data_IF_591170604439
#
_entry.id   IF_591170604439
#
_cell.length_a   1.000
_cell.length_b   1.000
_cell.length_c   1.000
_cell.angle_alpha   90.00
_cell.angle_beta   90.00
_cell.angle_gamma   90.00
#
_symmetry.space_group_name_H-M   'P 1'
#
loop_
_entity.id
_entity.type
_entity.pdbx_description
1 polymer ?
#
# COMPACT_ATOMS: atom_id res chain seq x y z
N UNK A 1 -0.73 -17.61 0.20
CA UNK A 1 0.65 -18.13 -0.66
C UNK A 1 1.18 -17.87 -1.20
N UNK A 2 1.04 -16.49 -2.03
CA UNK A 2 1.55 -15.52 -2.77
C UNK A 2 3.10 -15.02 -1.75
N UNK A 3 2.63 -14.92 -0.62
CA UNK A 3 3.42 -14.36 0.26
C UNK A 3 4.43 -15.07 0.53
N UNK A 4 3.85 -16.45 0.54
CA UNK A 4 4.87 -17.48 1.19
C UNK A 4 5.79 -18.03 0.51
N UNK A 5 5.42 -18.54 -1.02
CA UNK A 5 7.00 -18.90 -1.76
C UNK A 5 8.07 -17.92 -2.28
N UNK A 6 7.88 -16.75 -2.21
CA UNK A 6 8.90 -16.21 -2.48
C UNK A 6 10.39 -16.40 -1.61
N UNK A 7 10.66 -17.19 -2.99
CA UNK A 7 12.41 -18.09 -2.68
C UNK A 7 13.15 -17.64 -1.53
N UNK A 8 12.31 -18.46 -0.50
CA UNK A 8 13.11 -18.56 1.04
C UNK A 8 14.73 -18.47 0.82
N UNK A 9 15.08 -19.29 0.10
CA UNK A 9 17.06 -19.70 -0.42
C UNK A 9 17.27 -18.39 -0.72
N UNK A 10 16.61 -18.21 -2.05
CA UNK A 10 17.65 -17.03 -2.32
C UNK A 10 17.60 -15.65 -1.54
N UNK A 11 16.73 -15.46 -0.74
CA UNK A 11 16.74 -14.45 0.30
C UNK A 11 17.76 -14.64 2.06
N UNK A 12 17.96 -16.30 1.70
CA UNK A 12 18.88 -16.44 2.65
C UNK A 12 20.41 -16.52 2.71
N UNK A 13 20.84 -16.41 1.47
CA UNK A 13 21.71 -16.62 0.53
C UNK A 13 22.17 -14.30 0.40
N UNK A 14 20.85 -14.00 0.18
CA UNK A 14 21.23 -12.36 0.46
C UNK A 14 21.37 -11.66 1.81
N UNK A 15 20.33 -12.51 2.94
CA UNK A 15 20.65 -11.86 4.01
C UNK A 15 22.21 -12.63 4.71
N UNK A 16 22.85 -13.73 4.39
CA UNK A 16 24.42 -14.16 4.55
C UNK A 16 25.53 -13.31 4.13
N UNK A 17 24.91 -12.53 3.01
CA UNK A 17 26.26 -11.21 2.55
C UNK A 17 25.77 -9.90 3.06
N UNK A 18 24.83 -9.72 3.92
CA UNK A 18 24.13 -8.82 4.56
C UNK A 18 24.05 -7.47 3.58
N UNK A 19 23.89 -7.64 2.37
CA UNK A 19 23.84 -6.75 1.29
C UNK A 19 22.68 -6.01 0.93
N UNK A 20 21.87 -6.17 1.57
CA UNK A 20 20.71 -5.62 1.31
C UNK A 20 19.59 -5.66 2.66
N UNK A 21 19.21 -5.09 3.52
CA UNK A 21 18.22 -5.13 4.76
C UNK A 21 16.58 -4.97 3.98
N UNK A 22 16.25 -5.19 3.30
CA UNK A 22 14.94 -5.36 2.76
C UNK A 22 14.29 -6.52 3.77
N UNK A 23 13.02 -5.46 4.22
CA UNK A 23 12.06 -6.29 5.33
C UNK A 23 11.13 -7.16 4.43
N UNK A 24 11.11 -8.46 5.12
CA UNK A 24 10.41 -9.28 3.78
C UNK A 24 9.03 -8.96 3.27
N UNK A 25 8.07 -8.27 3.65
CA UNK A 25 7.04 -7.51 2.99
C UNK A 25 7.73 -6.48 2.30
N UNK A 26 8.18 -5.73 2.20
CA UNK A 26 8.29 -4.64 1.21
C UNK A 26 8.96 -4.59 -0.22
N UNK A 27 9.95 -6.08 -0.18
CA UNK A 27 10.73 -6.59 -1.60
C UNK A 27 9.08 -7.16 -2.32
N UNK A 28 8.18 -6.86 -2.21
CA UNK A 28 7.07 -7.37 -3.12
C UNK A 28 6.54 -5.97 -3.61
N UNK A 29 6.08 -5.19 -2.54
CA UNK A 29 5.97 -3.73 -3.03
C UNK A 29 6.92 -3.61 -3.71
N UNK A 30 8.20 -3.32 -3.85
CA UNK A 30 9.50 -3.09 -4.70
C UNK A 30 9.26 -3.48 -6.02
N UNK A 31 9.05 -5.06 -5.85
CA UNK A 31 9.20 -5.35 -7.23
C UNK A 31 8.02 -5.22 -7.83
N UNK A 32 6.62 -5.28 -7.47
CA UNK A 32 5.68 -4.68 -8.07
C UNK A 32 5.86 -2.97 -8.40
N UNK A 33 6.32 -1.90 -7.71
CA UNK A 33 6.54 -1.09 -8.09
C UNK A 33 7.07 -0.60 -9.33
N UNK A 34 8.63 -1.53 -9.36
CA UNK A 34 9.56 -1.23 -10.30
C UNK A 34 9.09 -1.59 -11.75
N UNK A 35 8.44 -2.26 -12.17
CA UNK A 35 7.03 -2.07 -13.37
C UNK A 35 6.24 -1.38 -13.18
N UNK A 36 5.69 -0.76 -12.47
CA UNK A 36 4.84 0.10 -11.87
C UNK A 36 5.23 1.22 -12.78
N UNK A 37 6.68 1.85 -12.08
CA UNK A 37 6.99 3.29 -12.40
C UNK A 37 7.59 2.93 -13.75
N UNK A 38 8.26 2.13 -14.13
CA UNK A 38 8.93 1.83 -15.62
C UNK A 38 7.49 2.10 -16.79
N UNK A 39 6.15 1.91 -16.04
CA UNK A 39 5.31 1.85 -17.37
C UNK A 39 4.71 0.56 -18.07
N UNK A 40 5.43 -0.51 -17.18
CA UNK A 40 5.81 -1.84 -17.45
C UNK A 40 4.71 -2.99 -17.08
N UNK A 41 3.84 -2.48 -15.99
CA UNK A 41 3.08 -3.19 -15.16
C UNK A 41 1.95 -3.75 -16.57
N UNK A 42 0.94 -4.71 -15.84
CA UNK A 42 0.20 -5.38 -16.67
C UNK A 42 -1.62 -5.34 -15.75
N UNK A 43 -2.60 -5.03 -16.05
CA UNK A 43 -3.69 -5.54 -15.35
C UNK A 43 -4.11 -7.12 -14.72
N UNK A 44 -4.26 -7.61 -13.80
CA UNK A 44 -4.34 -8.98 -13.24
C UNK A 44 -5.48 -9.53 -14.02
N UNK A 45 -6.19 -8.87 -14.78
CA UNK A 45 -6.96 -9.73 -15.71
C UNK A 45 -6.12 -10.00 -16.73
N UNK A 46 -5.56 -9.53 -17.52
CA UNK A 46 -4.62 -9.96 -18.34
C UNK A 46 -4.46 -11.20 -18.90
N UNK A 47 -4.76 -11.41 -20.35
CA UNK A 47 -4.85 -13.40 -20.23
C UNK A 47 -3.24 -13.69 -20.42
N UNK A 48 -2.89 -14.70 -19.59
CA UNK A 48 -1.32 -15.07 -19.68
C UNK A 48 -0.64 -15.15 -20.86
N UNK A 49 -0.86 -15.11 -21.73
CA UNK A 49 -0.56 -15.12 -23.25
C UNK A 49 -0.45 -13.61 -24.02
N UNK A 50 -0.77 -13.17 -23.09
CA UNK A 50 -0.17 -11.57 -23.43
C UNK A 50 0.55 -10.71 -21.92
N UNK A 51 0.88 -11.25 -21.23
CA UNK A 51 1.68 -10.95 -20.34
C UNK A 51 3.24 -10.71 -20.76
N UNK A 52 4.12 -9.88 -20.51
CA UNK A 52 5.37 -9.93 -20.08
C UNK A 52 5.57 -11.00 -19.11
N UNK A 53 6.73 -11.80 -19.38
CA UNK A 53 7.27 -12.34 -19.03
C UNK A 53 7.62 -12.34 -17.49
N UNK A 54 8.39 -11.02 -17.41
CA UNK A 54 8.71 -10.68 -15.94
C UNK A 54 7.02 -10.62 -15.07
N UNK A 55 6.08 -10.59 -15.28
CA UNK A 55 4.80 -9.82 -15.47
C UNK A 55 4.15 -11.25 -14.98
N UNK A 56 4.22 -12.01 -15.81
CA UNK A 56 3.64 -13.32 -15.32
C UNK A 56 4.23 -14.23 -14.22
N UNK A 57 5.62 -13.65 -14.20
CA UNK A 57 6.13 -14.80 -13.49
C UNK A 57 6.36 -14.43 -12.06
N UNK A 58 6.54 -12.80 -11.87
CA UNK A 58 6.75 -11.89 -11.10
C UNK A 58 5.80 -10.99 -10.09
N UNK A 59 5.68 -10.31 -11.25
CA UNK A 59 5.28 -8.71 -11.18
C UNK A 59 3.75 -9.38 -10.66
N UNK A 60 3.09 -9.67 -11.85
CA UNK A 60 1.35 -9.57 -11.42
C UNK A 60 1.48 -10.29 -10.09
N UNK A 61 1.91 -11.43 -9.56
CA UNK A 61 1.33 -12.13 -8.78
C UNK A 61 1.92 -11.52 -7.36
N UNK A 62 2.83 -10.69 -7.26
CA UNK A 62 2.75 -9.75 -6.43
C UNK A 62 1.98 -8.63 -6.37
N UNK A 63 1.57 -7.88 -7.16
CA UNK A 63 0.57 -7.02 -7.18
C UNK A 63 -0.86 -7.47 -6.56
N UNK A 64 -1.13 -8.83 -7.44
CA UNK A 64 -2.41 -9.63 -6.62
C UNK A 64 -2.48 -9.87 -5.25
N UNK A 65 -1.45 -10.30 -4.69
CA UNK A 65 -0.94 -10.43 -3.13
C UNK A 65 -1.16 -9.09 -3.09
N UNK A 66 -0.68 -8.14 -3.23
CA UNK A 66 -0.55 -6.61 -2.27
C UNK A 66 -1.90 -6.21 -2.13
N UNK A 67 -2.62 -6.49 -3.47
CA UNK A 67 -3.74 -6.09 -3.51
C UNK A 67 -5.28 -6.55 -2.56
N UNK A 68 -5.13 -8.13 -3.12
CA UNK A 68 -5.57 -9.02 -1.74
C UNK A 68 -5.23 -8.17 -0.26
N UNK A 69 -4.16 -8.36 0.08
CA UNK A 69 -3.72 -7.81 1.06
C UNK A 69 -3.85 -6.38 1.48
N UNK A 70 -4.60 -5.24 0.56
CA UNK A 70 -5.04 -4.24 0.93
C UNK A 70 -6.94 -4.23 1.03
N UNK A 71 -7.35 -5.15 0.04
CA UNK A 71 -8.67 -5.45 0.54
C UNK A 71 -8.98 -5.89 1.99
N UNK A 72 -8.00 -7.09 2.23
CA UNK A 72 -8.01 -7.68 3.43
C UNK A 72 -8.14 -6.35 4.86
N UNK A 73 -7.02 -5.92 5.15
CA UNK A 73 -7.05 -4.75 6.01
C UNK A 73 -8.19 -3.68 5.99
N UNK A 74 -8.77 -3.20 4.13
CA UNK A 74 -10.05 -2.33 4.36
C UNK A 74 -11.10 -3.18 5.04
N UNK A 75 -11.26 -4.31 4.59
CA UNK A 75 -12.40 -5.64 4.99
C UNK A 75 -12.38 -5.60 6.22
N UNK A 76 -11.37 -6.43 6.85
CA UNK A 76 -11.39 -7.00 7.95
C UNK A 76 -12.30 -8.02 8.27
N UNK A 77 -12.01 -8.10 9.46
CA UNK A 77 -12.97 -9.40 10.18
C UNK A 77 -12.91 -10.64 8.92
N UNK A 78 -11.45 -11.00 8.53
CA UNK A 78 -11.41 -12.22 7.71
C UNK A 78 -12.39 -12.62 6.72
N UNK A 79 -13.08 -11.36 5.87
CA UNK A 79 -13.75 -11.45 4.92
C UNK A 79 -13.01 -11.76 3.88
N UNK A 80 -12.36 -11.19 3.69
CA UNK A 80 -11.62 -12.17 1.90
C UNK A 80 -11.21 -13.45 2.28
N UNK A 81 -10.53 -14.02 3.73
CA UNK A 81 -10.25 -15.24 3.70
C UNK A 81 -11.58 -16.01 3.65
N UNK A 82 -12.56 -15.95 3.95
CA UNK A 82 -13.77 -16.38 3.45
C UNK A 82 -14.59 -16.77 2.48
N UNK A 83 -14.56 -15.27 1.71
CA UNK A 83 -15.00 -15.11 0.37
C UNK A 83 -13.87 -16.13 -0.48
N UNK A 84 -12.54 -16.16 -0.17
CA UNK A 84 -11.36 -16.98 -0.80
C UNK A 84 -12.17 -18.38 -0.69
N UNK A 85 -12.50 -19.27 0.47
CA UNK A 85 -12.55 -20.32 0.84
C UNK A 85 -13.77 -20.84 0.10
N UNK A 86 -14.77 -19.90 0.29
CA UNK A 86 -16.40 -20.13 -0.27
C UNK A 86 -16.33 -20.25 -2.14
N UNK A 87 -14.82 -19.16 -2.53
CA UNK A 87 -15.03 -19.01 -3.65
C UNK A 87 -14.19 -20.69 -4.44
N UNK A 88 -13.11 -20.66 -4.15
CA UNK A 88 -12.20 -22.60 -3.87
C UNK A 88 -13.60 -23.56 -4.23
N UNK A 89 -14.37 -23.67 -2.98
CA UNK A 89 -15.36 -24.69 -2.77
C UNK A 89 -16.37 -24.81 -3.81
N UNK A 90 -16.52 -23.31 -4.27
CA UNK A 90 -17.84 -23.85 -5.12
C UNK A 90 -17.07 -23.53 -6.94
N UNK A 91 -16.24 -23.55 -6.87
CA UNK A 91 -15.43 -23.52 -8.36
C UNK A 91 -14.26 -24.64 -8.42
N UNK A 92 -14.42 -25.80 -7.76
CA UNK A 92 -13.55 -26.60 -7.81
C UNK A 92 -13.15 -27.46 -8.85
N UNK A 93 -14.27 -27.43 -9.50
CA UNK A 93 -14.04 -28.22 -10.66
C UNK A 93 -14.27 -27.38 -12.41
N UNK A 94 -14.78 -26.23 -11.84
CA UNK A 94 -15.13 -25.40 -13.49
C UNK A 94 -14.33 -24.61 -13.54
N UNK A 95 -14.29 -24.10 -14.24
CA UNK A 95 -13.09 -22.45 -15.17
C UNK A 95 -14.06 -21.85 -14.30
N UNK A 96 -13.31 -20.66 -13.83
CA UNK A 96 -13.52 -19.01 -12.40
C UNK A 96 -12.70 -18.11 -13.51
N UNK A 97 -13.78 -16.76 -13.35
CA UNK A 97 -13.04 -15.95 -13.22
C UNK A 97 -13.47 -14.80 -12.16
N UNK A 98 -12.74 -13.42 -12.32
CA UNK A 98 -12.60 -12.65 -11.17
C UNK A 98 -13.90 -11.84 -10.80
N UNK A 99 -14.92 -12.41 -11.89
CA UNK A 99 -16.43 -11.73 -11.67
C UNK A 99 -17.15 -12.19 -10.50
N UNK A 100 -17.10 -13.88 -10.43
CA UNK A 100 -17.87 -14.52 -9.42
C UNK A 100 -16.86 -14.56 -8.11
N UNK A 101 -15.68 -13.93 -8.40
CA UNK A 101 -15.25 -13.43 -7.12
C UNK A 101 -15.52 -12.68 -6.24
N UNK A 102 -15.55 -11.68 -7.55
CA UNK A 102 -16.30 -9.88 -6.92
C UNK A 102 -17.69 -10.33 -6.36
N UNK A 103 -18.83 -10.90 -6.94
CA UNK A 103 -19.99 -11.32 -6.44
C UNK A 103 -19.78 -12.00 -5.17
N UNK A 104 -18.86 -13.19 -5.06
CA UNK A 104 -18.66 -13.51 -3.21
C UNK A 104 -18.63 -12.47 -2.18
N UNK A 105 -17.68 -11.68 -2.45
CA UNK A 105 -17.03 -10.99 -1.75
C UNK A 105 -18.18 -9.95 -1.37
N UNK A 106 -19.03 -9.00 -2.45
CA UNK A 106 -19.91 -8.30 -2.66
C UNK A 106 -20.97 -9.02 -1.69
N UNK A 107 -21.27 -10.19 -1.49
CA UNK A 107 -22.14 -10.65 -0.82
C UNK A 107 -21.92 -10.72 0.69
N UNK A 108 -20.48 -10.63 1.04
CA UNK A 108 -20.07 -11.10 1.76
C UNK A 108 -19.35 -9.87 2.75
N UNK A 109 -19.70 -8.55 2.56
CA UNK A 109 -19.48 -7.18 3.13
C UNK A 109 -20.68 -6.44 2.57
N UNK A 110 -21.04 -5.30 3.52
CA UNK A 110 -21.55 -4.23 3.05
C UNK A 110 -21.02 -3.02 2.74
N UNK A 111 -19.69 -3.04 2.44
CA UNK A 111 -18.35 -2.00 2.29
C UNK A 111 -18.51 -2.43 0.44
N UNK A 112 -18.57 -0.97 0.13
CA UNK A 112 -17.90 -0.85 -1.34
C UNK A 112 -16.68 -1.20 -1.75
N UNK A 113 -16.95 -2.20 -2.97
CA UNK A 113 -15.78 -2.57 -3.12
C UNK A 113 -14.81 -2.77 -5.04
N UNK A 114 -16.19 -2.01 -5.33
CA UNK A 114 -15.93 -1.60 -6.75
C UNK A 114 -14.57 -0.88 -7.40
N UNK A 115 -14.07 -0.45 -6.27
CA UNK A 115 -12.86 0.17 -6.38
C UNK A 115 -11.55 -0.57 -6.72
N UNK A 116 -11.75 -1.88 -6.27
CA UNK A 116 -10.85 -3.16 -5.93
C UNK A 116 -10.96 -4.18 -7.43
N UNK A 117 -11.79 -3.91 -7.76
CA UNK A 117 -11.92 -4.57 -9.38
C UNK A 117 -11.46 -3.80 -10.52
N UNK A 118 -11.86 -2.47 -10.18
CA UNK A 118 -11.74 -1.48 -11.11
C UNK A 118 -10.31 -0.68 -11.33
N UNK A 119 -9.64 -0.90 -10.19
CA UNK A 119 -8.16 -0.70 -10.14
C UNK A 119 -7.54 -1.16 -10.15
N UNK A 120 -8.08 -2.01 -9.03
CA UNK A 120 -6.47 -3.28 -8.92
C UNK A 120 -6.54 -4.11 -9.64
N UNK A 121 -7.63 -4.80 -10.35
CA UNK A 121 -8.06 -6.24 -11.38
C UNK A 121 -8.11 -5.51 -12.76
N UNK A 122 -8.91 -4.50 -12.96
CA UNK A 122 -8.87 -4.45 -14.64
C UNK A 122 -8.10 -3.36 -14.89
N UNK A 123 -7.69 -2.21 -14.23
CA UNK A 123 -6.59 -1.61 -14.72
C UNK A 123 -5.13 -1.79 -14.51
N UNK A 124 -4.15 -0.96 -14.23
CA UNK A 124 -3.03 -1.06 -14.07
C UNK A 124 -3.24 0.76 -13.40
N UNK A 125 -4.11 1.11 -12.86
CA UNK A 125 -3.75 2.43 -12.16
C UNK A 125 -3.44 2.21 -11.13
N UNK A 126 -2.56 3.24 -10.89
CA UNK A 126 -1.74 3.26 -9.48
C UNK A 126 -2.86 4.43 -8.28
N UNK A 127 -2.69 4.06 -7.23
CA UNK A 127 -3.04 4.75 -5.62
C UNK A 127 -1.62 6.18 -5.29
N UNK A 128 -2.31 7.19 -5.65
CA UNK A 128 -1.27 7.84 -5.14
C UNK A 128 -2.10 9.09 -4.40
N UNK A 129 -1.89 9.45 -2.88
CA UNK A 129 -2.39 10.63 -1.99
C UNK A 129 -1.58 11.54 -1.56
N UNK A 130 -1.78 12.60 -1.02
CA UNK A 130 -0.64 13.35 -0.90
C UNK A 130 -1.67 14.30 0.39
N UNK A 131 -1.07 15.09 1.41
CA UNK A 131 -1.73 15.95 2.09
C UNK A 131 -1.50 17.15 1.36
N UNK A 132 -2.68 18.17 1.27
CA UNK A 132 -2.56 19.69 1.24
C UNK A 132 -2.70 20.81 2.46
N UNK A 133 -3.60 21.55 2.57
CA UNK A 133 -3.60 22.48 3.24
C UNK A 133 -3.93 21.28 4.74
N UNK A 134 -3.48 21.92 6.11
CA UNK A 134 -3.93 21.11 7.02
C UNK A 134 -4.12 22.61 7.75
N UNK A 135 -5.18 22.64 8.86
CA UNK A 135 -5.68 23.49 9.51
C UNK A 135 -6.40 23.40 10.88
N UNK A 136 -5.89 23.64 12.16
CA UNK A 136 -5.93 22.66 13.70
C UNK A 136 -7.13 23.95 14.52
N UNK A 137 -8.34 23.32 15.11
CA UNK A 137 -8.86 24.42 15.87
C UNK A 137 -7.86 23.11 17.37
N UNK A 138 -8.74 23.79 18.50
CA UNK A 138 -8.55 23.63 19.94
C UNK A 138 -9.21 21.52 19.68
N UNK A 139 -10.10 21.22 19.19
CA UNK A 139 -10.62 19.86 19.48
C UNK A 139 -10.79 19.69 18.12
N UNK A 140 -10.28 19.67 16.72
CA UNK A 140 -10.60 19.13 15.26
C UNK A 140 -9.44 19.85 14.41
N UNK A 141 -8.72 18.90 13.40
CA UNK A 141 -7.85 18.96 12.54
C UNK A 141 -8.82 18.77 11.47
N UNK A 142 -8.59 20.04 10.41
CA UNK A 142 -9.41 20.38 8.88
C UNK A 142 -8.14 20.01 8.27
N UNK A 143 -8.16 18.41 7.70
CA UNK A 143 -7.22 18.37 6.61
C UNK A 143 -8.10 18.38 4.91
N UNK A 144 -6.79 18.79 3.95
CA UNK A 144 -6.83 18.59 2.83
C UNK A 144 -6.33 17.39 2.13
N UNK A 145 -6.83 16.19 1.47
CA UNK A 145 -6.19 15.68 0.83
C UNK A 145 -6.82 15.51 -0.87
N UNK A 146 -5.28 15.26 -1.49
CA UNK A 146 -5.18 15.66 -2.81
C UNK A 146 -5.08 13.69 -3.14
N UNK A 147 -5.68 13.66 -4.13
CA UNK A 147 -5.75 12.48 -5.13
C UNK A 147 -4.91 12.61 -6.45
N UNK A 148 -3.57 12.28 -6.67
CA UNK A 148 -3.10 12.03 -7.63
C UNK A 148 -3.31 11.77 -8.64
N UNK A 149 -3.84 10.39 -8.80
CA UNK A 149 -4.21 9.37 -10.20
C UNK A 149 -5.34 9.25 -9.90
N UNK A 150 -6.39 9.92 -9.65
CA UNK A 150 -8.21 10.32 -9.66
C UNK A 150 -8.73 8.63 -10.22
N UNK A 151 -7.84 7.66 -8.85
CA UNK A 151 -8.07 6.70 -8.51
C UNK A 151 -9.38 6.47 -7.28
N UNK A 152 -10.46 5.52 -7.03
CA UNK A 152 -11.34 5.72 -6.18
C UNK A 152 -11.08 5.18 -5.37
N UNK A 153 -10.13 4.50 -5.17
CA UNK A 153 -9.34 3.96 -3.75
C UNK A 153 -9.36 4.18 -2.62
N UNK A 154 -9.78 3.48 -1.25
CA UNK A 154 -9.91 4.04 0.24
C UNK A 154 -8.38 4.42 0.46
N UNK A 155 -8.08 5.10 1.36
CA UNK A 155 -6.71 5.29 1.67
C UNK A 155 -6.99 5.28 3.42
N UNK A 156 -5.84 4.44 4.33
CA UNK A 156 -5.53 4.80 5.94
C UNK A 156 -5.13 5.93 6.16
N UNK A 157 -5.52 6.81 7.22
CA UNK A 157 -4.88 7.80 7.67
C UNK A 157 -4.88 7.68 9.09
N UNK A 158 -3.49 7.57 9.65
CA UNK A 158 -3.47 7.61 11.04
C UNK A 158 -3.36 8.97 11.54
N UNK A 159 -3.42 8.83 12.79
CA UNK A 159 -3.21 10.04 13.52
C UNK A 159 -2.15 9.35 14.85
N UNK A 160 -0.85 10.28 14.87
CA UNK A 160 0.12 9.33 15.43
C UNK A 160 0.60 10.73 16.79
N UNK A 161 0.78 10.33 18.00
CA UNK A 161 1.39 10.73 19.11
C UNK A 161 2.80 10.34 19.54
N UNK A 162 3.64 11.08 19.42
CA UNK A 162 5.08 10.86 19.64
C UNK A 162 5.27 9.43 19.12
N UNK A 163 5.10 9.24 17.82
CA UNK A 163 5.25 7.49 16.99
C UNK A 163 4.42 6.81 17.09
N UNK A 164 3.53 7.12 18.37
CA UNK A 164 2.38 5.48 18.32
C UNK A 164 1.20 6.17 17.67
N UNK A 165 0.32 5.06 16.94
CA UNK A 165 -1.13 5.26 16.63
C UNK A 165 -2.15 5.53 17.81
N UNK A 166 -2.61 6.56 17.74
CA UNK A 166 -3.62 6.61 18.70
C UNK A 166 -5.05 6.50 17.81
N UNK A 167 -4.95 6.56 16.54
CA UNK A 167 -6.35 6.91 15.78
C UNK A 167 -6.29 5.86 14.47
N UNK A 168 -6.55 5.24 13.30
CA UNK A 168 -6.88 5.33 12.32
C UNK A 168 -8.09 5.05 12.04
N UNK A 169 -8.22 5.66 10.56
CA UNK A 169 -9.62 5.73 9.87
C UNK A 169 -9.03 5.82 8.23
N UNK A 170 -10.28 4.79 8.11
CA UNK A 170 -10.10 4.59 6.03
C UNK A 170 -10.83 5.72 5.63
N UNK A 171 -10.40 6.54 4.32
CA UNK A 171 -10.94 7.65 3.90
C UNK A 171 -11.82 7.08 2.27
N UNK A 172 -12.51 7.28 2.35
CA UNK A 172 -13.46 6.72 0.97
C UNK A 172 -13.73 7.71 -0.07
N UNK A 173 -14.27 7.34 -1.00
CA UNK A 173 -14.68 8.21 -2.27
C UNK A 173 -13.79 9.52 -2.56
N UNK A 174 -12.41 9.62 -2.41
CA UNK A 174 -12.14 10.77 -2.53
C UNK A 174 -11.36 10.26 -4.32
N UNK A 175 -12.19 10.74 -5.08
CA UNK A 175 -12.12 10.62 -6.66
C UNK A 175 -11.02 11.81 -6.74
N UNK A 176 -11.02 12.99 -6.31
CA UNK A 176 -10.52 14.34 -6.44
C UNK A 176 -10.23 14.59 -5.41
N UNK A 177 -9.73 16.03 -4.85
CA UNK A 177 -9.07 16.79 -3.58
C UNK A 177 -9.99 17.03 -2.98
N UNK A 178 -10.49 16.34 -1.55
CA UNK A 178 -11.56 16.23 -0.52
C UNK A 178 -10.43 16.71 0.56
N UNK A 179 -11.60 17.83 1.43
CA UNK A 179 -11.16 18.56 2.81
C UNK A 179 -11.90 17.16 4.01
N UNK A 180 -11.18 16.47 4.72
CA UNK A 180 -11.87 16.14 6.08
C UNK A 180 -11.99 17.13 7.25
N UNK A 181 -12.69 16.45 8.38
CA UNK A 181 -12.78 17.22 9.50
C UNK A 181 -12.75 15.55 10.34
N UNK A 182 -11.70 15.53 11.30
CA UNK A 182 -11.28 14.50 12.37
C UNK A 182 -10.89 15.30 13.73
N UNK A 183 -11.26 14.58 14.75
CA UNK A 183 -11.01 15.33 16.14
C UNK A 183 -9.44 15.15 16.26
N UNK A 184 -9.08 16.02 16.96
CA UNK A 184 -7.44 16.33 17.00
C UNK A 184 -6.94 14.98 18.06
N UNK A 185 -7.67 14.65 19.19
CA UNK A 185 -6.87 13.02 19.80
C UNK A 185 -5.46 13.37 20.34
N UNK A 186 -5.00 14.85 20.77
CA UNK A 186 -3.62 15.26 20.94
C UNK A 186 -2.60 14.89 19.90
N UNK A 187 -2.80 14.39 18.54
CA UNK A 187 -1.79 13.99 17.51
C UNK A 187 -0.86 15.06 17.48
N UNK A 188 0.42 14.77 17.23
CA UNK A 188 1.43 15.69 16.91
C UNK A 188 1.93 15.68 15.37
N UNK A 189 1.14 14.34 14.59
CA UNK A 189 1.72 13.69 13.36
C UNK A 189 0.23 13.12 12.28
N UNK A 190 0.24 13.31 11.47
CA UNK A 190 -0.98 12.46 10.80
C UNK A 190 0.04 11.75 9.34
N UNK A 191 -0.90 10.55 9.12
CA UNK A 191 0.09 9.92 8.57
C UNK A 191 -0.68 9.28 7.11
N UNK A 192 -0.47 9.25 6.27
CA UNK A 192 -1.20 8.25 5.14
C UNK A 192 -0.33 7.07 4.92
N UNK A 193 -1.72 6.04 4.94
CA UNK A 193 -0.98 4.42 4.56
C UNK A 193 0.03 4.08 5.46
N UNK A 194 0.27 4.15 6.63
CA UNK A 194 1.65 4.20 7.89
C UNK A 194 1.92 2.69 7.83
N UNK A 195 1.31 1.71 7.58
CA UNK A 195 1.61 0.49 8.04
C UNK A 195 1.80 -0.44 6.36
N UNK A 196 1.91 0.52 5.38
CA UNK A 196 2.01 0.05 4.08
C UNK A 196 0.73 -1.38 3.68
N UNK A 197 -0.03 -0.58 3.89
CA UNK A 197 -1.40 -1.47 3.51
C UNK A 197 -1.80 -1.52 2.30
N UNK A 198 -1.81 0.00 1.62
CA UNK A 198 -1.90 0.31 0.44
C UNK A 198 -0.76 0.23 -0.70
N UNK A 199 -0.90 -0.33 -1.74
CA UNK A 199 0.46 -0.33 -3.11
C UNK A 199 0.40 0.67 -3.44
N UNK A 200 0.50 2.32 -2.84
CA UNK A 200 1.04 3.40 -3.50
C UNK A 200 2.30 3.64 -4.01
N UNK A 201 2.09 4.39 -4.80
CA UNK A 201 3.21 5.12 -5.64
C UNK A 201 4.04 5.73 -5.11
N UNK A 202 3.98 6.79 -4.34
CA UNK A 202 4.38 7.81 -3.79
C UNK A 202 4.30 7.99 -2.04
N UNK A 203 4.98 7.30 -1.27
CA UNK A 203 5.08 7.05 -0.01
C UNK A 203 5.78 8.62 0.64
N UNK A 204 6.37 9.12 0.04
CA UNK A 204 7.10 9.99 0.71
C UNK A 204 6.74 11.44 1.19
N UNK A 205 5.49 11.85 0.34
CA UNK A 205 4.67 12.58 0.70
C UNK A 205 3.20 12.37 1.73
N UNK A 206 3.34 11.55 1.98
CA UNK A 206 2.23 10.87 3.11
C UNK A 206 2.32 11.23 4.27
N UNK A 207 3.18 12.14 4.92
CA UNK A 207 3.66 12.58 5.92
C UNK A 207 3.12 14.10 6.17
N UNK A 208 2.43 14.56 7.53
CA UNK A 208 2.22 15.68 7.79
C UNK A 208 2.44 16.01 9.33
N UNK A 209 3.34 16.69 9.32
CA UNK A 209 3.36 17.67 11.32
C UNK A 209 2.22 18.35 11.64
N UNK A 210 2.04 18.25 12.74
CA UNK A 210 0.63 19.36 13.51
C UNK A 210 1.93 20.21 14.23
N UNK A 211 2.53 19.67 14.29
CA UNK A 211 3.61 20.27 15.24
C UNK A 211 4.86 21.37 14.69
N UNK A 212 5.04 22.74 15.01
CA UNK A 212 6.28 23.55 14.47
C UNK A 212 6.34 23.90 12.73
N UNK A 213 7.33 24.49 12.56
CA UNK A 213 7.33 24.74 11.15
C UNK A 213 8.75 24.27 10.35
N UNK A 214 9.62 23.96 11.01
CA UNK A 214 11.10 23.87 10.39
C UNK A 214 11.42 22.50 10.06
N UNK A 215 10.45 21.40 10.59
CA UNK A 215 11.21 19.89 10.70
C UNK A 215 10.09 18.73 10.27
N UNK A 216 10.66 17.93 9.32
CA UNK A 216 10.21 17.67 8.23
C UNK A 216 8.92 16.05 9.04
N UNK A 217 8.32 16.01 8.81
CA UNK A 217 7.01 14.59 9.45
C UNK A 217 7.67 13.54 9.45
N UNK A 218 8.72 13.22 8.47
CA UNK A 218 9.37 11.93 8.61
C UNK A 218 10.64 11.77 9.57
N UNK A 219 10.57 10.45 10.22
CA UNK A 219 11.83 10.00 11.10
C UNK A 219 13.45 9.77 10.52
N UNK A 220 14.16 10.63 10.55
CA UNK A 220 15.50 10.26 9.90
C UNK A 220 15.78 9.08 10.20
N UNK A 221 16.31 8.65 9.27
CA UNK A 221 17.23 6.91 9.77
C UNK A 221 19.17 6.99 9.03
N UNK A 222 19.63 6.80 9.74
CA UNK A 222 21.32 6.86 8.92
C UNK A 222 20.91 5.40 8.71
N UNK A 223 21.30 4.82 7.29
CA UNK A 223 21.75 3.77 6.59
C UNK A 223 23.04 3.95 5.58
N UNK A 224 23.44 2.76 5.70
CA UNK A 224 24.96 1.86 5.37
C UNK A 224 24.49 2.28 3.51
N UNK A 225 25.60 3.00 2.55
CA UNK A 225 25.41 2.81 1.61
C UNK A 225 24.30 2.17 0.20
N UNK A 226 24.85 0.79 0.58
CA UNK A 226 23.77 -0.29 0.08
C UNK A 226 22.75 -0.94 0.40
N UNK A 227 21.92 0.01 1.60
CA UNK A 227 20.91 -0.12 2.03
C UNK A 227 20.12 0.62 1.69
N UNK A 228 18.63 -0.28 0.92
CA UNK A 228 17.54 0.18 0.18
C UNK A 228 16.33 0.96 0.98
N UNK A 229 16.31 2.08 -0.17
CA UNK A 229 15.64 3.09 0.63
C UNK A 229 14.10 2.82 1.23
N UNK A 230 14.13 3.47 2.15
CA UNK A 230 12.88 3.20 3.06
C UNK A 230 12.04 4.43 3.08
N UNK A 231 10.68 4.26 2.08
CA UNK A 231 10.16 5.74 2.13
C UNK A 231 9.49 6.65 3.42
N UNK A 232 9.38 5.53 4.28
CA UNK A 232 9.07 6.10 5.43
C UNK A 232 10.02 6.98 6.17
N UNK A 233 11.23 6.95 5.84
CA UNK A 233 12.45 7.62 6.49
C UNK A 233 12.87 9.18 5.32
N UNK A 234 13.33 10.19 6.33
CA UNK A 234 13.83 10.50 5.38
C UNK A 234 15.76 9.46 5.95
N UNK A 235 16.57 9.60 4.82
CA UNK A 235 17.58 8.77 4.65
C UNK A 235 18.46 9.71 5.05
N UNK A 236 19.52 9.38 5.68
CA UNK A 236 21.08 9.69 5.72
C UNK A 236 21.77 8.67 5.15
N UNK A 237 22.54 8.62 3.90
CA UNK A 237 23.71 7.50 3.23
C UNK A 237 24.70 7.82 4.01
N UNK A 238 25.87 7.04 4.32
CA UNK A 238 27.12 7.39 4.93
C UNK A 238 27.95 5.70 4.65
N UNK A 239 28.72 6.15 3.88
CA UNK A 239 29.94 5.89 3.37
C UNK A 239 31.25 5.55 4.69
N UNK A 240 31.87 4.73 5.13
CA UNK A 240 33.23 5.14 6.16
C UNK A 240 34.31 4.67 4.85
N UNK A 241 34.74 6.02 5.22
CA UNK A 241 36.73 5.91 4.15
C UNK A 241 37.35 5.63 4.77
N UNK A 242 38.59 4.50 4.58
CA UNK A 242 39.25 3.79 5.26
C UNK A 242 40.67 4.16 4.40
N UNK A 243 41.46 5.51 5.32
CA UNK A 243 42.75 5.85 4.21
C UNK A 243 43.89 4.58 5.02
#
# INVERSE_FOLDING_TARGET
>A
QLTMTGNLATLKILKSYHFINLPFKQQYNYLYMLMARKNLDQPLNEPKNRLIKFNEQISSKYRAGLSLNYLDNYLGENIVLSSIQEFIHENQYISSNSRQFETIIEKNTPKDIDWFFRTMVETRDLVDYKFGKVSKTKDSISVKIINKTNTNAPISLYQLKNNEVVNKIWLNNISTDSTIVIPRLESDKLVLNYNNEVPEYNLRNNWKSLKGFFFNNRPIKFNFMKDLEEPHYNQIYYVPEVE
#
